data_IF_754622693688
#
_entry.id   IF_754622693688
#
_cell.length_a   1.000
_cell.length_b   1.000
_cell.length_c   1.000
_cell.angle_alpha   90.00
_cell.angle_beta   90.00
_cell.angle_gamma   90.00
#
_symmetry.space_group_name_H-M   'P 1'
#
loop_
_entity.id
_entity.type
_entity.pdbx_description
1 polymer ?
#
# COMPACT_ATOMS: atom_id res chain seq x y z
N UNK A 1 17.80 34.71 26.13
CA UNK A 1 18.59 33.77 24.60
C UNK A 1 18.45 34.74 23.48
N UNK A 2 17.61 36.11 23.37
CA UNK A 2 17.70 36.74 22.36
C UNK A 2 19.28 37.59 22.08
N UNK A 3 19.73 37.21 20.97
CA UNK A 3 20.91 37.79 20.84
C UNK A 3 22.53 37.26 20.73
N UNK A 4 22.44 35.84 21.05
CA UNK A 4 23.37 35.06 20.87
C UNK A 4 23.58 35.01 19.47
N UNK A 5 24.91 35.57 19.13
CA UNK A 5 25.35 35.05 17.88
C UNK A 5 25.87 34.06 17.29
N UNK A 6 25.22 33.24 16.77
CA UNK A 6 25.26 31.84 16.32
C UNK A 6 26.31 31.65 14.91
N UNK A 7 26.60 32.46 14.29
CA UNK A 7 27.37 32.70 12.71
C UNK A 7 27.65 34.06 13.06
N UNK A 8 28.89 34.59 12.79
CA UNK A 8 29.53 36.27 12.68
C UNK A 8 29.19 36.67 11.25
N UNK A 9 28.73 37.72 11.18
CA UNK A 9 29.15 38.79 9.89
C UNK A 9 29.28 38.31 8.92
N UNK A 10 29.43 38.26 7.72
CA UNK A 10 30.56 37.65 6.91
C UNK A 10 31.18 35.99 6.51
N UNK A 11 30.58 35.41 7.18
CA UNK A 11 31.22 33.90 6.84
C UNK A 11 30.14 33.70 5.90
N UNK A 12 30.72 32.66 5.04
CA UNK A 12 30.18 31.68 4.20
C UNK A 12 29.50 30.90 4.71
N UNK A 13 27.84 30.61 4.34
CA UNK A 13 27.47 29.58 4.93
C UNK A 13 27.84 28.69 4.17
N UNK A 14 28.21 26.97 4.88
CA UNK A 14 28.35 25.99 4.66
C UNK A 14 27.46 24.81 5.63
N UNK A 15 27.49 23.55 4.75
CA UNK A 15 27.18 22.67 4.92
C UNK A 15 26.88 22.53 6.71
N UNK A 16 28.43 22.46 7.39
CA UNK A 16 28.76 22.08 8.52
C UNK A 16 28.25 22.96 9.66
N UNK A 17 28.40 24.56 9.08
CA UNK A 17 27.88 25.65 10.08
C UNK A 17 26.19 25.36 9.96
N UNK A 18 25.52 24.96 9.12
CA UNK A 18 23.95 24.89 9.03
C UNK A 18 23.32 23.79 9.35
N UNK A 19 24.44 22.65 9.75
CA UNK A 19 23.95 21.24 10.61
C UNK A 19 23.88 21.58 11.69
N UNK A 20 24.61 23.01 12.49
CA UNK A 20 24.83 23.35 14.17
C UNK A 20 23.71 23.77 14.65
N UNK A 21 22.62 24.41 13.74
CA UNK A 21 21.96 25.66 13.83
C UNK A 21 20.31 24.62 13.77
N UNK A 22 19.87 25.24 15.19
CA UNK A 22 18.02 24.91 15.83
C UNK A 22 17.58 25.78 14.60
N UNK A 23 17.17 25.32 13.43
CA UNK A 23 16.15 26.18 12.39
C UNK A 23 14.73 26.80 13.45
N UNK A 24 14.61 26.12 14.17
CA UNK A 24 13.04 26.40 15.13
C UNK A 24 13.16 27.53 16.23
N UNK A 25 14.31 28.02 16.47
CA UNK A 25 14.88 29.17 17.27
C UNK A 25 15.24 30.54 16.37
N UNK A 26 15.58 30.52 15.43
CA UNK A 26 15.91 31.58 15.01
C UNK A 26 15.63 32.32 13.98
N UNK A 27 15.96 33.78 14.23
CA UNK A 27 15.40 35.07 13.47
C UNK A 27 16.02 35.07 11.92
N UNK A 28 14.45 34.81 11.11
CA UNK A 28 15.11 34.57 9.54
C UNK A 28 15.44 35.90 9.07
N UNK A 29 15.61 36.91 9.40
CA UNK A 29 15.60 38.33 8.69
C UNK A 29 16.97 38.56 8.49
N UNK A 30 17.19 39.20 7.26
CA UNK A 30 18.27 39.75 6.64
C UNK A 30 19.51 38.38 6.63
N UNK A 31 19.56 37.51 6.28
CA UNK A 31 20.83 36.33 6.63
C UNK A 31 21.46 36.51 5.27
N UNK A 32 21.24 37.29 4.07
CA UNK A 32 21.67 37.44 2.80
C UNK A 32 21.83 38.76 2.51
N UNK A 33 22.74 39.27 1.83
CA UNK A 33 22.78 40.35 0.94
C UNK A 33 21.74 40.75 -0.34
N UNK A 34 21.29 39.83 -0.76
CA UNK A 34 20.63 39.66 -1.99
C UNK A 34 18.66 39.79 -1.74
N UNK A 35 18.26 40.08 -1.30
CA UNK A 35 16.43 40.44 -0.89
C UNK A 35 15.52 39.01 -1.57
N UNK A 36 16.11 38.92 -2.99
CA UNK A 36 15.60 37.64 -2.79
C UNK A 36 15.66 36.26 -2.15
N UNK A 37 16.96 35.77 -2.03
CA UNK A 37 17.28 34.85 -1.23
C UNK A 37 16.87 35.34 0.28
N UNK A 38 16.63 36.09 0.54
CA UNK A 38 16.08 36.18 1.81
C UNK A 38 14.60 36.05 2.03
N UNK A 39 13.80 36.17 0.93
CA UNK A 39 12.07 35.66 0.98
C UNK A 39 12.20 34.72 0.71
N UNK A 40 13.08 34.09 0.22
CA UNK A 40 13.05 31.99 0.13
C UNK A 40 13.19 31.69 1.44
N UNK A 41 14.37 32.08 2.27
CA UNK A 41 14.56 31.53 3.07
C UNK A 41 13.78 31.72 4.41
N UNK A 42 13.06 32.68 4.24
CA UNK A 42 12.25 32.86 5.39
C UNK A 42 10.82 32.10 4.94
N UNK A 43 10.39 31.45 3.32
CA UNK A 43 9.67 31.23 3.28
C UNK A 43 9.92 29.37 3.54
N UNK A 44 11.57 28.96 3.69
CA UNK A 44 11.95 27.50 3.98
C UNK A 44 11.78 27.32 5.02
N UNK A 45 11.92 28.04 5.71
CA UNK A 45 11.84 28.50 7.36
C UNK A 45 10.57 28.23 7.75
N UNK A 46 9.68 29.02 7.31
CA UNK A 46 8.07 28.94 7.76
C UNK A 46 7.49 27.92 7.44
N UNK A 47 7.80 27.20 6.09
CA UNK A 47 7.08 25.32 6.14
C UNK A 47 7.57 24.52 6.67
N UNK A 48 9.56 24.53 7.39
CA UNK A 48 10.03 24.11 7.91
C UNK A 48 9.14 24.00 9.59
N UNK A 49 9.21 25.18 9.77
CA UNK A 49 8.57 25.35 11.44
C UNK A 49 6.93 24.37 11.18
N UNK A 50 6.62 24.54 10.17
CA UNK A 50 5.01 23.91 9.93
C UNK A 50 5.30 22.51 10.41
N UNK A 51 6.10 21.88 9.55
CA UNK A 51 5.92 20.45 9.27
C UNK A 51 6.74 19.76 10.29
N UNK A 52 7.60 20.43 10.68
CA UNK A 52 8.16 20.11 12.47
C UNK A 52 7.01 19.97 13.30
N UNK A 53 6.54 21.55 13.49
CA UNK A 53 5.18 21.10 14.44
C UNK A 53 4.07 20.23 13.90
N UNK A 54 3.73 19.92 12.49
CA UNK A 54 3.01 18.70 12.55
C UNK A 54 3.61 17.57 13.23
N UNK A 55 5.01 17.27 12.99
CA UNK A 55 5.39 16.03 12.96
C UNK A 55 5.43 15.80 14.66
N UNK A 56 5.95 16.73 14.99
CA UNK A 56 5.75 16.95 16.35
C UNK A 56 4.40 16.78 17.15
N UNK A 57 3.41 17.32 16.92
CA UNK A 57 1.93 17.54 17.15
C UNK A 57 1.27 15.28 17.20
N UNK A 58 2.22 15.03 15.73
CA UNK A 58 1.53 13.82 15.67
C UNK A 58 2.50 12.89 16.48
N UNK A 59 3.29 12.89 16.90
CA UNK A 59 4.53 11.96 17.52
C UNK A 59 3.78 12.33 19.65
N UNK A 60 4.07 13.60 19.56
CA UNK A 60 2.67 13.58 21.15
C UNK A 60 1.77 12.78 21.46
N UNK A 61 0.94 13.01 20.23
CA UNK A 61 -0.17 11.97 20.05
C UNK A 61 -0.21 10.67 20.58
N UNK A 62 0.78 10.24 19.10
CA UNK A 62 1.23 8.68 18.88
C UNK A 62 1.95 8.23 20.57
N UNK A 63 2.58 8.99 21.15
CA UNK A 63 3.20 8.92 22.46
C UNK A 63 2.25 8.90 23.81
N UNK A 64 1.46 9.60 23.65
CA UNK A 64 -0.01 9.71 24.03
C UNK A 64 -0.93 8.35 24.41
N UNK A 65 -1.30 8.25 23.03
CA UNK A 65 -2.04 6.71 23.11
C UNK A 65 -1.64 5.64 23.86
N UNK A 66 -0.31 5.53 23.45
CA UNK A 66 0.72 4.38 23.79
C UNK A 66 1.01 4.38 25.31
N UNK A 67 0.86 5.36 25.85
CA UNK A 67 1.27 5.15 27.27
C UNK A 67 -0.05 5.34 28.26
N UNK A 68 -1.47 5.78 27.58
CA UNK A 68 -3.18 5.59 28.09
C UNK A 68 -3.31 4.28 27.92
N UNK A 69 -2.85 3.64 27.16
CA UNK A 69 -3.85 2.02 26.64
C UNK A 69 -4.79 1.99 26.03
N UNK A 70 -5.34 0.87 25.38
CA UNK A 70 -6.21 0.73 25.26
C UNK A 70 -7.86 0.77 25.95
N UNK A 71 -8.59 1.50 25.87
CA UNK A 71 -10.00 1.16 26.80
C UNK A 71 -10.55 -0.36 27.03
N UNK A 72 -10.30 -0.77 27.60
CA UNK A 72 -10.90 -2.70 28.00
C UNK A 72 -12.07 -2.89 28.28
N UNK A 73 -12.89 -3.63 27.92
CA UNK A 73 -14.42 -3.91 28.65
C UNK A 73 -14.35 -4.16 29.91
N UNK A 74 -15.59 -4.15 30.62
CA UNK A 74 -15.61 -4.25 31.94
C UNK A 74 -15.30 -5.70 32.56
N UNK A 75 -14.53 -5.81 33.24
CA UNK A 75 -13.76 -7.10 34.02
C UNK A 75 -13.31 -7.84 33.30
N UNK A 76 -12.49 -7.27 32.04
CA UNK A 76 -10.97 -7.66 31.42
C UNK A 76 -9.73 -6.50 31.90
N UNK A 77 -8.85 -7.57 32.42
CA UNK A 77 -7.59 -6.82 32.71
C UNK A 77 -6.48 -6.81 32.03
N UNK A 78 -6.12 -7.38 31.13
CA UNK A 78 -5.51 -7.74 29.73
C UNK A 78 -5.62 -8.24 28.49
N UNK A 79 -5.69 -7.76 27.26
CA UNK A 79 -5.83 -8.19 26.20
C UNK A 79 -4.69 -8.89 25.45
N UNK A 80 -4.98 -9.88 24.66
CA UNK A 80 -3.53 -10.62 23.67
C UNK A 80 -3.95 -10.56 22.41
N UNK A 81 -3.79 -9.83 21.54
CA UNK A 81 -4.50 -10.04 20.11
C UNK A 81 -3.59 -11.19 19.21
N UNK A 82 -3.37 -12.14 19.04
CA UNK A 82 -3.06 -12.76 17.81
C UNK A 82 -3.12 -12.87 16.67
N UNK A 83 -2.42 -12.17 15.17
CA UNK A 83 -2.61 -12.86 14.11
C UNK A 83 -2.31 -13.76 13.46
N UNK A 84 -2.83 -15.00 12.87
CA UNK A 84 -2.58 -15.83 12.20
C UNK A 84 -2.77 -16.22 11.09
N UNK A 85 -1.49 -15.71 10.09
CA UNK A 85 -1.46 -15.86 8.21
C UNK A 85 -2.00 -16.94 8.04
N UNK A 86 -2.74 -17.70 7.21
CA UNK A 86 -2.25 -18.98 6.75
C UNK A 86 -2.99 -18.97 5.03
N UNK A 87 -2.08 -19.33 4.28
CA UNK A 87 -2.47 -19.86 2.63
C UNK A 87 -2.93 -21.33 2.76
N UNK A 88 -4.27 -21.09 2.28
CA UNK A 88 -5.63 -22.22 1.89
C UNK A 88 -5.29 -22.05 0.53
N UNK A 89 -4.92 -23.93 0.71
CA UNK A 89 -4.72 -24.46 -1.43
C UNK A 89 -6.53 -24.72 -1.38
N UNK A 90 -6.92 -24.75 -2.89
CA UNK A 90 -7.93 -25.07 -3.43
C UNK A 90 -8.51 -26.73 -2.62
N UNK A 91 -9.77 -27.16 -2.75
CA UNK A 91 -9.80 -28.36 -2.11
C UNK A 91 -11.59 -28.68 -2.79
N UNK A 92 -11.85 -30.03 -2.82
CA UNK A 92 -12.86 -30.44 -3.46
C UNK A 92 -14.10 -29.89 -2.47
N UNK A 93 -15.66 -29.29 -3.38
CA UNK A 93 -16.23 -28.65 -2.22
C UNK A 93 -16.10 -27.18 -2.28
N UNK A 94 -14.83 -26.67 -2.67
CA UNK A 94 -14.54 -24.88 -2.91
C UNK A 94 -15.73 -23.95 -4.08
N UNK A 95 -16.00 -23.20 -3.85
CA UNK A 95 -16.65 -22.31 -4.88
C UNK A 95 -15.98 -21.78 -5.56
N UNK A 96 -16.16 -21.95 -7.06
CA UNK A 96 -15.33 -21.05 -8.14
C UNK A 96 -17.06 -20.07 -8.96
N UNK A 97 -16.32 -18.82 -9.43
CA UNK A 97 -17.03 -18.36 -10.15
C UNK A 97 -16.21 -17.75 -11.56
N UNK A 98 -17.30 -17.52 -12.86
CA UNK A 98 -16.38 -16.78 -13.72
C UNK A 98 -17.38 -15.53 -13.57
N UNK A 99 -16.77 -14.84 -14.91
CA UNK A 99 -16.87 -13.57 -15.35
C UNK A 99 -18.25 -13.18 -15.67
N UNK A 100 -19.00 -14.55 -16.30
CA UNK A 100 -20.24 -14.51 -16.77
C UNK A 100 -21.38 -14.86 -16.15
N UNK A 101 -21.10 -14.91 -15.11
CA UNK A 101 -22.15 -15.62 -13.83
C UNK A 101 -22.71 -17.03 -13.78
N UNK A 102 -21.46 -17.65 -14.54
CA UNK A 102 -21.50 -19.31 -14.36
C UNK A 102 -20.75 -19.47 -12.84
N UNK A 103 -21.60 -20.24 -12.01
CA UNK A 103 -21.16 -20.75 -10.40
C UNK A 103 -20.82 -22.37 -10.43
N UNK A 104 -19.79 -22.73 -9.92
CA UNK A 104 -19.73 -23.69 -9.51
C UNK A 104 -18.89 -24.44 -8.52
N UNK A 105 -19.19 -25.71 -8.08
CA UNK A 105 -18.00 -25.94 -6.63
C UNK A 105 -17.43 -27.22 -7.43
N UNK A 106 -16.18 -27.41 -6.81
CA UNK A 106 -15.26 -28.06 -7.20
C UNK A 106 -15.51 -29.20 -7.01
N UNK A 107 -16.08 -30.64 -8.30
CA UNK A 107 -16.68 -31.19 -7.82
C UNK A 107 -15.32 -33.07 -7.59
N UNK A 108 -14.20 -32.41 -8.43
CA UNK A 108 -12.95 -33.71 -8.09
C UNK A 108 -11.55 -32.78 -8.56
N UNK A 109 -10.68 -32.95 -8.08
CA UNK A 109 -9.40 -32.80 -8.48
C UNK A 109 -8.39 -34.20 -9.12
N UNK A 110 -8.74 -34.34 -10.33
CA UNK A 110 -7.86 -35.39 -10.79
C UNK A 110 -6.25 -35.01 -11.10
N UNK A 111 -5.68 -35.84 -11.01
CA UNK A 111 -4.01 -35.76 -11.45
C UNK A 111 -4.03 -35.58 -13.19
N UNK A 112 -2.80 -34.98 -13.83
CA UNK A 112 -2.93 -34.41 -15.17
C UNK A 112 -3.03 -35.70 -16.51
N UNK A 113 -2.59 -37.18 -16.08
CA UNK A 113 -2.84 -38.03 -16.63
C UNK A 113 -4.23 -38.16 -17.12
N UNK A 114 -5.37 -38.06 -15.93
CA UNK A 114 -6.60 -38.78 -16.07
C UNK A 114 -7.86 -37.27 -16.96
N UNK A 115 -6.69 -36.15 -17.55
CA UNK A 115 -7.18 -35.46 -18.01
C UNK A 115 -7.60 -35.16 -19.23
N UNK A 116 -8.34 -34.79 -20.38
CA UNK A 116 -8.83 -34.69 -22.11
C UNK A 116 -7.06 -33.96 -21.92
N UNK A 117 -6.94 -34.57 -23.13
CA UNK A 117 -5.14 -33.73 -23.41
C UNK A 117 -5.67 -32.95 -25.34
N UNK A 118 -4.49 -31.74 -25.68
CA UNK A 118 -4.93 -31.41 -26.81
C UNK A 118 -3.51 -31.97 -27.74
N UNK A 119 -4.18 -31.59 -29.10
CA UNK A 119 -3.55 -32.25 -29.83
C UNK A 119 -1.97 -32.37 -29.95
N UNK A 120 -1.69 -31.46 -29.42
CA UNK A 120 0.04 -31.54 -28.83
C UNK A 120 0.94 -32.19 -27.43
N UNK A 121 -0.75 -32.66 -26.81
CA UNK A 121 -0.29 -33.68 -25.72
C UNK A 121 -0.32 -32.64 -24.42
N UNK A 122 -0.75 -31.35 -24.21
CA UNK A 122 -0.96 -30.41 -23.52
C UNK A 122 -2.17 -30.88 -22.49
N UNK A 123 -2.46 -31.24 -21.11
CA UNK A 123 -3.25 -31.37 -20.32
C UNK A 123 -4.25 -30.35 -20.36
N UNK A 124 -6.23 -30.45 -20.26
CA UNK A 124 -6.59 -29.20 -20.16
C UNK A 124 -6.91 -28.89 -18.31
N UNK A 125 -6.86 -27.48 -17.71
CA UNK A 125 -6.70 -27.54 -16.55
C UNK A 125 -8.40 -27.62 -16.02
N UNK A 126 -9.16 -27.58 -16.58
CA UNK A 126 -10.58 -27.21 -16.00
C UNK A 126 -11.55 -27.76 -16.86
N UNK A 127 -12.63 -28.58 -16.70
CA UNK A 127 -13.53 -28.85 -17.50
C UNK A 127 -15.03 -28.61 -17.31
N UNK A 128 -15.61 -28.42 -18.06
CA UNK A 128 -17.40 -26.86 -18.11
C UNK A 128 -18.09 -28.22 -18.09
N UNK A 129 -19.21 -27.95 -17.77
CA UNK A 129 -20.25 -28.47 -18.65
C UNK A 129 -21.28 -27.77 -19.53
N UNK A 130 -21.41 -27.88 -20.32
CA UNK A 130 -21.81 -26.95 -21.37
C UNK A 130 -23.17 -27.23 -21.78
N UNK A 131 -24.22 -27.96 -20.92
CA UNK A 131 -25.49 -27.64 -20.73
C UNK A 131 -25.84 -26.39 -20.01
N UNK A 132 -25.13 -25.79 -19.27
CA UNK A 132 -25.09 -24.59 -18.45
C UNK A 132 -25.22 -23.52 -19.25
N UNK A 133 -24.58 -23.14 -20.23
CA UNK A 133 -24.23 -22.55 -21.12
C UNK A 133 -25.66 -21.85 -22.18
N UNK A 134 -26.37 -22.41 -22.70
CA UNK A 134 -28.10 -22.52 -23.60
C UNK A 134 -28.99 -22.06 -22.54
N UNK A 135 -28.87 -23.16 -21.70
CA UNK A 135 -30.16 -22.94 -20.46
C UNK A 135 -29.99 -21.51 -19.79
N UNK A 136 -28.83 -20.75 -19.44
CA UNK A 136 -28.81 -19.55 -19.02
C UNK A 136 -28.43 -18.34 -19.74
N UNK A 137 -28.09 -18.73 -20.91
CA UNK A 137 -27.90 -17.42 -22.10
C UNK A 137 -26.60 -16.90 -22.15
N UNK A 138 -26.06 -17.16 -21.27
CA UNK A 138 -24.64 -16.72 -21.54
C UNK A 138 -23.23 -16.95 -22.00
N UNK A 139 -23.86 -16.80 -23.54
CA UNK A 139 -23.05 -16.93 -24.51
C UNK A 139 -21.46 -16.20 -24.50
N UNK A 140 -21.33 -14.92 -23.50
CA UNK A 140 -20.23 -14.22 -24.04
C UNK A 140 -18.97 -15.32 -22.93
N UNK A 141 -19.65 -16.24 -22.60
CA UNK A 141 -18.19 -17.32 -21.84
C UNK A 141 -17.45 -18.06 -23.42
N UNK A 142 -18.34 -18.38 -24.46
CA UNK A 142 -17.83 -18.98 -24.98
C UNK A 142 -16.95 -18.00 -26.08
N UNK A 143 -17.39 -16.43 -26.34
CA UNK A 143 -16.45 -15.38 -26.99
C UNK A 143 -15.09 -15.31 -26.21
N UNK A 144 -15.30 -14.99 -24.95
CA UNK A 144 -14.20 -15.14 -24.24
C UNK A 144 -13.24 -16.37 -24.17
N UNK A 145 -13.53 -17.26 -23.99
CA UNK A 145 -12.75 -18.65 -24.41
C UNK A 145 -12.30 -18.69 -26.16
N UNK A 146 -12.97 -18.47 -26.84
CA UNK A 146 -12.48 -18.55 -28.11
C UNK A 146 -11.40 -17.27 -28.37
N UNK A 147 -11.75 -15.98 -27.67
CA UNK A 147 -11.05 -14.81 -28.02
C UNK A 147 -9.72 -14.89 -26.99
N UNK A 148 -9.55 -15.73 -26.00
CA UNK A 148 -8.53 -16.27 -24.81
C UNK A 148 -7.68 -17.11 -25.94
N UNK A 149 -8.18 -18.43 -26.78
CA UNK A 149 -7.54 -19.22 -27.38
C UNK A 149 -7.06 -18.05 -28.37
N UNK A 150 -6.89 -17.44 -28.88
CA UNK A 150 -6.72 -16.77 -29.86
C UNK A 150 -5.67 -16.12 -29.43
N UNK A 151 -6.00 -15.26 -28.25
CA UNK A 151 -4.83 -13.98 -27.57
C UNK A 151 -3.49 -15.08 -27.38
N UNK A 152 -3.65 -16.29 -26.44
CA UNK A 152 -2.63 -17.22 -26.36
C UNK A 152 -1.91 -17.21 -28.04
N UNK A 153 -2.47 -17.98 -29.04
CA UNK A 153 -1.82 -18.24 -29.89
C UNK A 153 -0.84 -17.03 -30.71
N UNK A 154 -1.70 -15.82 -30.43
CA UNK A 154 -0.76 -14.48 -31.27
C UNK A 154 0.04 -13.74 -29.61
N UNK A 155 0.15 -13.80 -28.35
CA UNK A 155 0.79 -13.14 -27.44
C UNK A 155 -0.07 -12.63 -26.41
#
# INVERSE_FOLDING_TARGET
VYKEELIPKGTKLNEKNLNTLEFDKIDTNHWMRDEEANQLIKRLIHNYTIKVNEENGWYKREKFNITIGDELPTGVLKLAKVYVAKKRKLKVGDKLAGRHGNKGIVARIVRDEDMPFLEDGTPVDIVLNPLGVPSRMNLGQIYETVLGWAGEKLG
#
